data_IF_414751314744
#
_entry.id   IF_414751314744
#
_cell.length_a   1.000
_cell.length_b   1.000
_cell.length_c   1.000
_cell.angle_alpha   90.00
_cell.angle_beta   90.00
_cell.angle_gamma   90.00
#
_symmetry.space_group_name_H-M   'P 1'
#
loop_
_entity.id
_entity.type
_entity.pdbx_description
1 polymer ?
#
# COMPACT_ATOMS: atom_id res chain seq x y z
N UNK A 1 3.83 19.99 11.65
CA UNK A 1 4.30 18.79 11.38
C UNK A 1 4.72 18.39 10.22
N UNK A 2 5.89 18.05 10.24
CA UNK A 2 6.84 17.18 8.61
C UNK A 2 6.42 15.92 8.52
N UNK A 3 5.68 15.40 7.54
CA UNK A 3 6.00 13.85 7.37
C UNK A 3 6.68 14.00 5.81
N UNK A 4 7.70 12.79 5.73
CA UNK A 4 8.95 11.96 5.20
C UNK A 4 8.23 11.01 4.49
N UNK A 5 7.60 11.06 3.80
CA UNK A 5 7.37 10.11 2.68
C UNK A 5 8.97 9.18 2.16
N UNK A 6 8.85 7.63 1.78
CA UNK A 6 10.23 6.99 1.41
C UNK A 6 11.54 7.63 2.26
N UNK A 7 11.19 7.55 3.41
CA UNK A 7 12.62 7.97 4.30
C UNK A 7 14.21 6.92 4.00
N UNK A 8 13.94 5.89 3.24
CA UNK A 8 14.97 4.81 2.71
C UNK A 8 15.81 5.29 1.62
N UNK A 9 14.96 6.56 0.67
CA UNK A 9 15.51 7.43 -0.25
C UNK A 9 17.02 8.08 0.26
N UNK A 10 16.83 8.34 1.58
CA UNK A 10 17.45 9.33 2.07
C UNK A 10 18.73 8.69 2.54
N UNK A 11 18.52 7.63 3.01
CA UNK A 11 19.76 6.56 3.95
C UNK A 11 20.39 6.57 2.37
N UNK A 12 20.68 6.29 1.17
CA UNK A 12 21.33 5.99 0.48
C UNK A 12 22.24 7.38 -0.02
N UNK A 13 22.26 8.41 0.03
CA UNK A 13 22.73 9.91 0.11
C UNK A 13 23.70 10.06 1.15
N UNK A 14 23.79 9.63 2.26
CA UNK A 14 24.46 9.91 3.66
C UNK A 14 23.76 9.81 4.51
N UNK A 15 23.82 9.32 5.98
CA UNK A 15 23.24 8.37 6.69
C UNK A 15 23.00 9.90 7.59
N UNK A 16 23.88 10.77 7.18
CA UNK A 16 24.17 12.35 7.57
C UNK A 16 22.75 13.22 7.97
N UNK A 17 22.44 13.05 7.04
CA UNK A 17 20.78 13.87 6.67
C UNK A 17 19.60 13.27 7.59
N UNK A 18 19.36 11.93 7.64
CA UNK A 18 18.58 11.60 8.56
C UNK A 18 18.58 11.53 9.76
N UNK A 19 20.32 11.67 10.29
CA UNK A 19 20.60 12.22 11.54
C UNK A 19 20.05 13.42 12.31
N UNK A 20 20.51 14.71 11.01
CA UNK A 20 20.19 15.73 11.06
C UNK A 20 18.64 16.19 11.16
N UNK A 21 17.78 15.39 10.35
CA UNK A 21 16.54 15.31 10.32
C UNK A 21 15.44 15.11 11.48
N UNK A 22 16.38 14.02 12.77
CA UNK A 22 16.23 13.62 13.56
C UNK A 22 16.07 14.06 15.21
N UNK A 23 17.30 15.51 14.50
CA UNK A 23 17.22 16.10 15.60
C UNK A 23 16.90 17.76 15.44
N UNK A 24 15.96 17.80 14.66
CA UNK A 24 15.43 19.12 14.59
C UNK A 24 14.39 19.10 15.24
N UNK A 25 13.44 18.41 15.37
CA UNK A 25 12.57 17.68 16.91
C UNK A 25 13.03 18.82 17.79
N UNK A 26 14.12 18.61 18.51
CA UNK A 26 15.03 18.08 19.52
C UNK A 26 15.82 19.52 19.65
N UNK A 27 16.02 20.49 19.09
CA UNK A 27 16.28 21.85 18.81
C UNK A 27 15.96 22.36 19.76
N UNK A 28 16.36 23.69 20.67
CA UNK A 28 15.79 24.13 21.95
C UNK A 28 14.68 25.47 21.29
N UNK A 29 13.79 25.30 21.81
CA UNK A 29 12.26 26.18 21.41
C UNK A 29 11.72 25.41 19.95
N UNK A 30 12.05 24.58 19.08
CA UNK A 30 11.45 23.70 18.34
C UNK A 30 10.12 23.05 18.98
N UNK A 31 9.12 23.52 18.12
CA UNK A 31 7.86 22.95 18.23
C UNK A 31 7.62 21.79 17.11
N UNK A 32 8.30 21.10 16.28
CA UNK A 32 8.38 20.36 14.81
C UNK A 32 8.41 19.11 15.57
N UNK A 33 7.32 18.46 15.00
CA UNK A 33 7.12 17.08 15.02
C UNK A 33 7.19 16.53 13.78
N UNK A 34 8.41 15.60 13.42
CA UNK A 34 8.63 14.56 12.55
C UNK A 34 7.85 13.18 12.60
N UNK A 35 7.56 13.06 11.41
CA UNK A 35 6.77 11.25 11.02
C UNK A 35 7.58 11.21 9.66
N UNK A 36 8.27 9.99 9.78
CA UNK A 36 8.79 9.59 8.86
C UNK A 36 7.92 8.19 8.25
N UNK A 37 7.80 8.16 7.18
CA UNK A 37 7.21 6.88 6.42
C UNK A 37 8.30 6.06 5.53
N UNK A 38 8.77 4.72 5.96
CA UNK A 38 9.27 3.88 5.50
C UNK A 38 9.01 2.42 4.62
N UNK A 39 9.05 1.81 3.76
CA UNK A 39 9.14 0.52 3.51
C UNK A 39 10.09 -0.53 4.05
N UNK A 40 11.27 -0.48 4.81
CA UNK A 40 11.97 -1.09 5.22
C UNK A 40 12.11 -0.81 6.79
N UNK A 41 11.47 -1.84 7.74
CA UNK A 41 11.66 -1.72 9.28
C UNK A 41 13.39 -1.91 9.57
N UNK A 42 14.25 -2.27 8.16
CA UNK A 42 16.06 -2.46 8.56
C UNK A 42 16.75 -0.89 8.90
N UNK A 43 15.78 0.11 8.17
CA UNK A 43 16.45 1.49 8.58
C UNK A 43 16.47 1.41 9.76
N UNK A 44 16.11 1.12 11.14
CA UNK A 44 15.62 1.29 12.38
C UNK A 44 16.86 0.34 12.91
N UNK A 45 17.98 -0.64 12.45
CA UNK A 45 18.50 -1.62 13.17
C UNK A 45 19.71 -0.93 12.91
N UNK A 46 19.93 -0.62 11.15
CA UNK A 46 21.41 0.06 10.65
C UNK A 46 21.68 0.97 11.43
N UNK A 47 20.64 2.20 10.78
CA UNK A 47 20.98 3.37 10.81
C UNK A 47 20.13 4.23 11.85
N UNK A 48 19.43 3.52 12.93
CA UNK A 48 18.79 4.24 14.26
C UNK A 48 19.52 3.27 15.48
N UNK A 49 20.65 2.59 15.26
CA UNK A 49 21.72 2.10 16.23
C UNK A 49 22.56 3.28 17.25
N UNK A 50 22.79 4.10 16.38
CA UNK A 50 23.06 5.46 16.76
C UNK A 50 22.52 6.36 17.83
N UNK A 51 21.22 6.75 17.03
CA UNK A 51 20.04 7.35 17.27
C UNK A 51 19.42 6.58 18.51
N UNK A 52 19.17 5.25 19.11
CA UNK A 52 18.99 4.67 19.86
C UNK A 52 19.75 4.81 21.35
N UNK A 53 21.15 4.84 20.98
CA UNK A 53 21.90 5.20 21.75
C UNK A 53 22.12 6.34 22.68
N UNK A 54 21.55 7.66 22.16
CA UNK A 54 21.62 9.00 22.31
C UNK A 54 20.57 9.18 23.72
N UNK A 55 21.10 9.88 24.64
CA UNK A 55 20.40 9.91 26.13
C UNK A 55 18.92 10.69 25.73
N UNK A 56 18.71 11.53 25.06
CA UNK A 56 17.74 11.72 24.46
C UNK A 56 16.34 11.12 24.25
N UNK A 57 16.64 9.96 24.12
CA UNK A 57 15.43 8.96 23.86
C UNK A 57 15.13 8.20 22.53
N UNK A 58 14.83 7.43 21.42
CA UNK A 58 14.42 6.57 20.45
C UNK A 58 13.07 7.46 20.23
N UNK A 59 13.20 7.62 18.59
CA UNK A 59 11.87 8.09 17.73
C UNK A 59 11.32 6.92 18.48
N UNK A 60 9.87 6.91 18.03
CA UNK A 60 8.77 6.01 18.16
C UNK A 60 8.41 5.66 17.05
N UNK A 61 8.67 3.78 17.03
CA UNK A 61 8.23 3.18 15.96
C UNK A 61 6.86 2.70 16.00
N UNK A 62 6.09 2.98 14.87
CA UNK A 62 4.88 2.16 14.08
C UNK A 62 5.18 1.36 13.29
N UNK A 63 5.07 -0.41 13.63
CA UNK A 63 5.00 -0.83 12.65
C UNK A 63 3.62 -1.21 11.78
N UNK A 64 3.37 -1.05 10.45
CA UNK A 64 2.19 -1.24 9.97
C UNK A 64 2.54 -3.14 9.49
N UNK A 65 2.11 -3.58 10.27
CA UNK A 65 1.91 -5.06 9.74
C UNK A 65 0.98 -5.54 8.18
N UNK A 66 1.64 -6.43 7.17
CA UNK A 66 0.59 -6.84 5.95
C UNK A 66 -0.60 -6.78 6.22
N UNK A 67 -1.49 -6.62 5.41
CA UNK A 67 -3.03 -6.89 5.36
C UNK A 67 -3.17 -8.50 5.69
N UNK A 68 -4.29 -8.52 6.51
CA UNK A 68 -5.08 -9.83 6.91
C UNK A 68 -5.91 -10.38 5.80
N UNK A 69 -6.26 -11.49 5.44
CA UNK A 69 -7.27 -11.94 4.98
C UNK A 69 -8.64 -11.05 4.95
N UNK A 70 -9.03 -10.89 5.82
CA UNK A 70 -10.55 -10.56 6.80
C UNK A 70 -10.43 -9.41 6.00
N UNK A 71 -9.04 -8.60 6.39
CA UNK A 71 -8.84 -6.91 6.01
C UNK A 71 -9.19 -6.73 4.73
N UNK A 72 -8.16 -7.67 3.94
CA UNK A 72 -7.79 -7.41 2.20
C UNK A 72 -9.81 -7.30 1.61
N UNK A 73 -10.55 -8.49 2.13
CA UNK A 73 -11.69 -8.83 1.94
C UNK A 73 -12.91 -7.73 1.90
N UNK A 74 -12.47 -6.94 3.33
CA UNK A 74 -13.11 -5.73 3.38
C UNK A 74 -12.89 -4.81 3.38
N UNK A 75 -11.58 -4.53 2.33
CA UNK A 75 -11.50 -3.56 1.48
C UNK A 75 -11.44 -3.33 -0.15
N UNK A 76 -11.33 -4.46 -0.34
CA UNK A 76 -11.96 -5.20 -1.66
C UNK A 76 -13.55 -4.95 -1.57
N UNK A 77 -14.03 -5.44 -0.70
CA UNK A 77 -15.84 -5.02 -0.55
C UNK A 77 -16.43 -3.89 -0.85
N UNK A 78 -15.47 -3.14 0.32
CA UNK A 78 -15.72 -1.48 0.24
C UNK A 78 -15.44 -0.59 -1.05
N UNK A 79 -14.26 -0.68 -1.64
CA UNK A 79 -14.12 -0.46 -3.14
C UNK A 79 -14.51 -0.64 -4.12
N UNK A 80 -15.20 -2.21 -4.37
CA UNK A 80 -16.47 -2.37 -5.58
C UNK A 80 -17.35 -1.85 -5.03
N UNK A 81 -17.96 -2.17 -3.71
CA UNK A 81 -19.34 -1.19 -3.84
C UNK A 81 -19.71 0.20 -3.69
N UNK A 82 -18.79 1.02 -3.75
CA UNK A 82 -18.53 2.16 -4.57
C UNK A 82 -19.02 1.94 -6.22
N UNK A 83 -18.69 1.31 -6.47
CA UNK A 83 -18.83 1.21 -7.97
C UNK A 83 -20.56 1.02 -7.95
N UNK A 84 -20.89 2.08 -9.23
CA UNK A 84 -22.27 2.06 -9.30
C UNK A 84 -22.67 1.03 -10.50
N UNK A 85 -23.27 0.04 -10.34
CA UNK A 85 -23.64 -0.63 -10.81
C UNK A 85 -24.24 -2.44 -10.42
N UNK A 86 -24.73 -3.37 -11.53
CA UNK A 86 -24.52 -4.52 -10.96
C UNK A 86 -23.30 -5.27 -10.46
N UNK A 87 -22.79 -5.63 -9.27
CA UNK A 87 -21.46 -6.73 -8.38
C UNK A 87 -21.11 -6.95 -10.00
N UNK A 88 -20.27 -6.86 -10.31
CA UNK A 88 -19.08 -7.58 -11.32
C UNK A 88 -17.90 -8.75 -10.55
N UNK A 89 -18.05 -8.70 -9.67
CA UNK A 89 -17.29 -9.22 -9.06
C UNK A 89 -18.02 -10.31 -7.78
N UNK A 90 -18.09 -11.78 -7.80
CA UNK A 90 -18.61 -12.29 -6.69
C UNK A 90 -18.23 -12.34 -5.36
N UNK A 91 -18.64 -12.49 -4.10
CA UNK A 91 -18.05 -12.37 -2.91
C UNK A 91 -17.00 -13.52 -2.69
N UNK A 92 -17.44 -14.39 -3.38
CA UNK A 92 -16.88 -16.07 -2.96
C UNK A 92 -15.35 -15.27 -3.79
N UNK A 93 -15.25 -14.79 -5.28
CA UNK A 93 -13.78 -14.48 -5.97
C UNK A 93 -13.03 -13.47 -5.20
N UNK A 94 -14.12 -12.68 -4.47
CA UNK A 94 -12.73 -11.22 -3.57
C UNK A 94 -12.59 -11.81 -2.52
N UNK A 95 -12.97 -12.90 -1.72
CA UNK A 95 -12.29 -13.68 -0.67
C UNK A 95 -11.85 -14.99 -1.38
N UNK A 96 -11.64 -15.55 -2.19
CA UNK A 96 -10.44 -16.17 -2.89
C UNK A 96 -9.32 -15.51 -3.62
N UNK A 97 -9.36 -14.22 -3.77
CA UNK A 97 -8.60 -13.14 -3.98
C UNK A 97 -7.81 -12.48 -2.32
N UNK A 98 -8.60 -12.26 -1.95
CA UNK A 98 -7.69 -11.83 -0.53
C UNK A 98 -6.74 -12.98 0.32
N UNK A 99 -7.14 -14.15 0.21
CA UNK A 99 -6.88 -15.09 0.63
C UNK A 99 -5.40 -15.61 0.37
N UNK A 100 -5.72 -15.35 -1.20
CA UNK A 100 -4.41 -15.93 -2.09
C UNK A 100 -2.98 -14.84 -1.89
N UNK A 101 -3.68 -13.58 -1.94
CA UNK A 101 -3.04 -12.54 -1.80
C UNK A 101 -2.13 -12.24 -0.37
N UNK A 102 -3.36 -12.34 0.73
CA UNK A 102 -3.14 -12.51 2.01
C UNK A 102 -1.71 -13.51 3.10
N UNK A 103 -1.65 -14.41 1.81
CA UNK A 103 -1.00 -16.03 1.98
C UNK A 103 0.74 -15.45 1.65
N UNK A 104 0.49 -14.84 0.19
CA UNK A 104 1.75 -14.01 -0.35
C UNK A 104 2.53 -12.49 0.06
N UNK A 105 1.63 -11.86 0.14
CA UNK A 105 2.42 -10.54 0.24
C UNK A 105 1.58 -9.60 1.25
N UNK A 106 -0.12 -9.72 1.61
CA UNK A 106 -0.76 -9.03 2.48
C UNK A 106 -0.46 -7.64 1.65
N UNK A 107 -0.47 -7.02 0.38
CA UNK A 107 -1.00 -6.03 -0.27
C UNK A 107 -1.40 -5.76 -1.01
N UNK A 108 -2.52 -4.40 -0.69
CA UNK A 108 -3.79 -4.38 -1.03
C UNK A 108 -3.82 -3.55 -2.48
N UNK A 109 -2.73 -3.47 -2.61
CA UNK A 109 -2.52 -2.77 -4.13
C UNK A 109 -2.74 -4.16 -5.20
N UNK A 110 -1.96 -5.16 -4.90
CA UNK A 110 -1.61 -6.22 -5.62
C UNK A 110 -2.81 -6.54 -5.63
N UNK A 111 -3.75 -6.79 -4.45
CA UNK A 111 -5.67 -7.55 -4.43
C UNK A 111 -5.96 -6.30 -5.51
N UNK A 112 -6.33 -5.45 -5.46
CA UNK A 112 -6.77 -4.53 -6.38
C UNK A 112 -6.25 -4.48 -7.62
N UNK A 113 -5.18 -4.84 -8.22
CA UNK A 113 -4.59 -5.24 -9.69
C UNK A 113 -5.08 -6.22 -9.71
N UNK A 114 -5.12 -7.63 -9.32
CA UNK A 114 -6.06 -9.21 -9.60
C UNK A 114 -7.40 -8.71 -9.75
N UNK A 115 -8.08 -7.97 -8.88
CA UNK A 115 -9.53 -7.67 -9.80
C UNK A 115 -9.48 -6.90 -10.59
N UNK A 116 -9.13 -5.46 -11.27
CA UNK A 116 -8.61 -4.87 -12.27
C UNK A 116 -8.36 -5.70 -13.33
N UNK A 117 -7.08 -6.66 -13.11
CA UNK A 117 -7.02 -7.55 -14.47
C UNK A 117 -7.99 -8.54 -14.57
N UNK A 118 -8.44 -8.98 -13.64
CA UNK A 118 -9.64 -9.99 -13.92
C UNK A 118 -10.61 -9.41 -14.82
N UNK A 119 -11.22 -8.43 -14.51
CA UNK A 119 -12.29 -7.27 -15.38
C UNK A 119 -11.89 -6.98 -16.89
N UNK A 120 -10.33 -6.47 -16.68
CA UNK A 120 -9.90 -6.32 -18.26
C UNK A 120 -10.37 -7.55 -19.15
N UNK A 121 -9.90 -8.82 -18.34
CA UNK A 121 -9.72 -9.94 -19.20
C UNK A 121 -10.93 -10.53 -20.10
N UNK A 122 -12.36 -10.34 -18.69
CA UNK A 122 -13.27 -10.74 -19.55
C UNK A 122 -14.20 -9.21 -20.49
N UNK A 123 -13.27 -8.35 -20.01
CA UNK A 123 -13.94 -7.14 -20.94
C UNK A 123 -13.22 -7.33 -22.36
N UNK A 124 -11.73 -7.54 -23.13
CA UNK A 124 -11.19 -8.50 -23.75
C UNK A 124 -11.74 -9.36 -24.76
N UNK A 125 -12.40 -10.24 -23.72
CA UNK A 125 -12.86 -11.15 -24.37
C UNK A 125 -14.38 -11.10 -24.78
N UNK A 126 -15.45 -10.54 -24.18
CA UNK A 126 -16.46 -9.90 -24.69
C UNK A 126 -15.88 -9.24 -25.99
N UNK A 127 -15.70 -8.34 -25.76
CA UNK A 127 -15.24 -7.22 -27.41
C UNK A 127 -14.80 -8.61 -28.57
N UNK A 128 -13.72 -8.98 -28.06
CA UNK A 128 -13.38 -10.30 -29.10
C UNK A 128 -14.91 -11.04 -29.78
N UNK A 129 -16.21 -11.22 -28.92
CA UNK A 129 -16.93 -12.30 -29.32
C UNK A 129 -17.69 -11.05 -30.16
N UNK A 130 -18.09 -10.05 -29.89
CA UNK A 130 -19.16 -8.87 -29.98
C UNK A 130 -18.69 -8.76 -31.60
N UNK A 131 -17.34 -8.50 -31.34
CA UNK A 131 -16.99 -8.49 -33.36
C UNK A 131 -16.78 -9.50 -34.00
N UNK A 132 -16.99 -10.72 -33.49
CA UNK A 132 -17.41 -12.48 -34.32
C UNK A 132 -18.77 -12.38 -34.36
N UNK A 133 -19.37 -11.60 -33.76
CA UNK A 133 -21.27 -11.87 -33.76
C UNK A 133 -21.40 -10.20 -34.55
N UNK A 134 -21.84 -10.63 -36.20
CA UNK A 134 -22.50 -9.50 -36.94
C UNK A 134 -23.28 -9.29 -35.99
N UNK A 135 -23.92 -7.94 -35.76
CA UNK A 135 -25.49 -7.33 -35.42
C UNK A 135 -26.07 -8.04 -36.38
N UNK A 136 -27.56 -9.00 -36.02
CA UNK A 136 -28.59 -9.67 -37.15
C UNK A 136 -29.17 -7.79 -38.02
N UNK A 137 -29.11 -8.10 -38.98
CA UNK A 137 -29.04 -7.25 -40.05
C UNK A 137 -30.59 -6.57 -39.71
N UNK A 138 -31.24 -5.72 -39.31
CA UNK A 138 -32.13 -4.92 -39.68
C UNK A 138 -33.11 -5.55 -40.87
N UNK A 139 -33.86 -5.81 -41.51
CA UNK A 139 -35.17 -5.70 -42.44
C UNK A 139 -35.92 -3.90 -42.06
#
# INVERSE_FOLDING_TARGET
>A
LLVLDELDQLESKGQDVLYTLFEWPRLPGSRLVLVGLANALDLTDRSLARLRAHPAGSPRLLHFPPYTRDQLTAILQERLGQVTGDPVLDAAALQFCARKVSAVSGDARKALDICRRAVEVVELEVRSQTLLKPLPGGE
#
